data_IF_064548913078
#
_entry.id   IF_064548913078
#
_cell.length_a   1.000
_cell.length_b   1.000
_cell.length_c   1.000
_cell.angle_alpha   90.00
_cell.angle_beta   90.00
_cell.angle_gamma   90.00
#
_symmetry.space_group_name_H-M   'P 1'
#
loop_
_entity.id
_entity.type
_entity.pdbx_description
1 polymer ?
#
# COMPACT_ATOMS: atom_id res chain seq x y z
N UNK A 1 -10.19 -18.09 -12.03
CA UNK A 1 -10.11 -18.78 -10.99
C UNK A 1 -9.59 -16.94 -10.15
N UNK A 2 -11.03 -16.32 -9.39
CA UNK A 2 -10.32 -15.22 -8.56
C UNK A 2 -9.37 -15.77 -7.26
N UNK A 3 -8.37 -15.28 -7.46
CA UNK A 3 -7.57 -15.26 -6.01
C UNK A 3 -7.45 -14.24 -5.36
N UNK A 4 -8.08 -14.50 -4.13
CA UNK A 4 -8.01 -13.70 -3.37
C UNK A 4 -6.90 -13.71 -2.30
N UNK A 5 -6.18 -12.85 -1.65
CA UNK A 5 -5.57 -12.31 -0.85
C UNK A 5 -5.81 -11.63 0.07
N UNK A 6 -5.96 -11.84 1.76
CA UNK A 6 -6.05 -11.02 2.71
C UNK A 6 -4.00 -10.45 2.82
N UNK A 7 -4.74 -9.05 2.93
CA UNK A 7 -3.83 -7.96 3.50
C UNK A 7 -3.85 -7.56 4.73
N UNK A 8 -2.55 -7.74 5.75
CA UNK A 8 -2.67 -7.20 6.70
C UNK A 8 -2.47 -5.63 7.12
N UNK A 9 -2.76 -4.54 7.27
CA UNK A 9 -3.05 -3.17 6.70
C UNK A 9 -2.30 -2.70 8.34
N UNK A 10 -1.48 -1.64 7.89
CA UNK A 10 -1.02 -1.06 9.48
C UNK A 10 -1.09 0.47 8.92
N UNK A 11 -2.18 1.17 10.25
CA UNK A 11 -2.46 2.43 9.54
C UNK A 11 -1.17 3.17 10.47
N UNK A 12 -1.11 3.77 9.28
CA UNK A 12 -0.16 5.49 9.52
C UNK A 12 -0.76 6.88 10.16
N UNK A 13 -0.05 7.04 11.41
CA UNK A 13 -0.38 8.24 11.76
C UNK A 13 -0.62 9.67 11.38
N UNK A 14 -1.08 10.33 11.76
CA UNK A 14 -1.04 11.86 10.83
C UNK A 14 -0.46 12.14 11.72
N UNK A 15 1.04 12.96 10.98
CA UNK A 15 1.71 13.99 11.71
C UNK A 15 0.67 15.16 12.40
N UNK A 16 0.95 15.30 13.63
CA UNK A 16 0.29 16.65 14.20
C UNK A 16 1.05 18.19 13.19
N UNK A 17 -0.29 18.69 12.86
CA UNK A 17 0.13 20.19 12.37
C UNK A 17 1.63 20.84 13.11
N UNK A 18 2.08 21.06 11.83
CA UNK A 18 2.92 21.98 12.74
C UNK A 18 2.43 23.22 13.43
N UNK A 19 3.64 23.59 14.95
CA UNK A 19 3.37 25.02 15.48
C UNK A 19 3.74 25.96 15.07
N UNK A 20 3.08 27.57 14.45
CA UNK A 20 3.12 28.60 13.85
C UNK A 20 2.46 28.91 12.89
N UNK A 21 1.81 27.49 12.42
CA UNK A 21 1.30 27.75 10.76
C UNK A 21 0.07 29.12 10.57
N UNK A 22 0.03 29.74 10.07
CA UNK A 22 -0.21 30.99 9.95
C UNK A 22 -1.81 31.26 9.84
N UNK A 23 -2.28 30.21 10.98
CA UNK A 23 -3.97 30.30 10.69
C UNK A 23 -4.44 29.48 9.66
N UNK A 24 -4.08 29.37 8.58
CA UNK A 24 -4.63 28.05 7.24
C UNK A 24 -4.98 27.10 7.66
N UNK A 25 -6.42 26.88 7.66
CA UNK A 25 -6.69 25.84 8.51
C UNK A 25 -5.89 24.44 7.37
N UNK A 26 -5.26 23.41 7.82
CA UNK A 26 -4.62 22.30 7.37
C UNK A 26 -5.63 21.75 6.26
N UNK A 27 -5.62 21.35 4.75
CA UNK A 27 -6.80 20.46 4.21
C UNK A 27 -7.07 19.72 5.05
N UNK A 28 -8.82 19.88 4.16
CA UNK A 28 -9.46 18.81 5.18
C UNK A 28 -8.57 17.32 4.46
N UNK A 29 -8.11 16.24 5.10
CA UNK A 29 -8.22 14.70 4.86
C UNK A 29 -8.79 13.47 4.98
N UNK A 30 -9.62 13.27 3.66
CA UNK A 30 -11.03 12.30 3.50
C UNK A 30 -10.41 11.18 3.61
N UNK A 31 -9.04 10.89 3.37
CA UNK A 31 -8.17 9.30 2.94
C UNK A 31 -7.22 9.35 4.33
N UNK A 32 -6.94 7.94 4.65
CA UNK A 32 -6.11 7.65 5.34
C UNK A 32 -5.07 6.45 4.69
N UNK A 33 -3.86 6.69 5.00
CA UNK A 33 -3.09 5.62 4.50
C UNK A 33 -2.74 4.53 5.42
N UNK A 34 -2.32 3.61 4.82
CA UNK A 34 -1.99 2.36 5.59
C UNK A 34 -0.35 1.31 4.99
N UNK A 35 0.29 1.16 5.39
CA UNK A 35 0.94 0.44 4.97
C UNK A 35 0.70 -1.15 4.58
N UNK A 36 1.27 -1.90 3.94
CA UNK A 36 1.25 -3.20 3.50
C UNK A 36 2.81 -3.76 3.57
N UNK A 37 2.66 -5.42 3.46
CA UNK A 37 3.60 -6.26 3.53
C UNK A 37 2.87 -7.57 2.37
N UNK A 38 3.20 -8.04 1.73
CA UNK A 38 2.53 -8.95 1.28
C UNK A 38 3.43 -10.24 0.29
N UNK A 39 3.34 -11.21 0.77
CA UNK A 39 4.74 -12.29 0.16
C UNK A 39 3.39 -12.91 -0.79
N UNK A 40 4.24 -13.01 -2.28
CA UNK A 40 3.08 -14.11 -3.01
C UNK A 40 4.23 -14.61 -4.44
N UNK A 41 3.18 -15.47 -4.90
CA UNK A 41 4.33 -15.59 -6.45
C UNK A 41 3.92 -15.30 -7.46
N UNK A 42 2.46 -14.51 -7.59
CA UNK A 42 2.28 -13.42 -8.47
C UNK A 42 3.15 -12.50 -8.26
N UNK A 43 3.11 -11.50 -9.81
CA UNK A 43 3.83 -10.43 -10.21
C UNK A 43 3.09 -9.17 -8.69
N UNK A 44 4.26 -8.65 -8.82
CA UNK A 44 3.78 -7.64 -7.72
C UNK A 44 2.49 -6.28 -8.49
N UNK A 45 2.24 -6.48 -9.83
CA UNK A 45 1.67 -5.29 -10.59
C UNK A 45 0.32 -6.11 -10.48
N UNK A 46 -0.11 -7.36 -10.12
CA UNK A 46 -1.42 -7.91 -10.08
C UNK A 46 -2.23 -7.41 -8.33
N UNK A 47 -1.54 -6.43 -8.17
CA UNK A 47 -2.06 -6.29 -6.44
C UNK A 47 -3.08 -4.78 -7.06
N UNK A 48 -2.53 -4.16 -8.06
CA UNK A 48 -3.05 -2.69 -9.15
C UNK A 48 -5.07 -3.36 -9.02
N UNK A 49 -5.00 -4.35 -9.46
CA UNK A 49 -6.54 -5.03 -9.47
C UNK A 49 -7.36 -4.09 -10.92
N UNK A 50 -8.57 -4.24 -10.75
CA UNK A 50 -9.39 -3.53 -11.67
C UNK A 50 -9.66 -1.98 -11.13
N UNK A 51 -8.68 -1.21 -9.94
CA UNK A 51 -8.99 0.04 -9.67
C UNK A 51 -7.85 1.24 -10.75
N UNK A 52 -7.21 0.65 -11.63
CA UNK A 52 -6.36 1.15 -12.62
C UNK A 52 -5.13 1.51 -11.68
N UNK A 53 -4.67 1.17 -10.62
CA UNK A 53 -3.76 1.27 -9.55
C UNK A 53 -3.84 2.88 -8.72
N UNK A 54 -4.92 2.97 -8.84
CA UNK A 54 -5.12 4.18 -8.03
C UNK A 54 -5.11 4.14 -6.69
N UNK A 55 -4.48 5.14 -5.66
CA UNK A 55 -4.45 5.01 -4.46
C UNK A 55 -3.60 3.54 -4.01
N UNK A 56 -2.65 3.41 -4.70
CA UNK A 56 -1.78 2.12 -4.47
C UNK A 56 -0.19 2.71 -4.61
N UNK A 57 0.37 2.81 -3.83
CA UNK A 57 1.72 2.91 -3.91
C UNK A 57 3.19 2.20 -3.36
N UNK A 58 3.44 1.32 -4.50
CA UNK A 58 4.60 0.25 -4.31
C UNK A 58 5.96 1.16 -3.63
N UNK A 59 6.61 0.35 -2.22
CA UNK A 59 7.58 1.28 -2.14
C UNK A 59 9.01 -0.06 -2.41
N UNK A 60 8.51 -1.26 -2.09
CA UNK A 60 9.79 -2.35 -2.13
C UNK A 60 9.28 -3.64 -2.70
N UNK A 61 10.21 -3.86 -3.98
CA UNK A 61 9.98 -5.61 -4.22
C UNK A 61 10.94 -6.66 -4.25
N UNK A 62 10.76 -7.18 -3.31
CA UNK A 62 12.12 -8.42 -3.56
C UNK A 62 11.41 -9.66 -4.25
N UNK A 63 12.54 -9.79 -4.71
CA UNK A 63 12.05 -11.24 -5.69
C UNK A 63 13.12 -12.57 -5.33
N UNK A 64 12.95 -13.40 -5.16
CA UNK A 64 13.56 -14.61 -4.77
C UNK A 64 13.05 -15.49 -5.63
N UNK A 65 14.53 -16.16 -6.49
CA UNK A 65 14.22 -17.17 -7.76
C UNK A 65 14.68 -18.58 -6.63
N UNK A 66 13.50 -19.49 -6.35
CA UNK A 66 13.69 -20.79 -5.38
C UNK A 66 14.42 -21.90 -6.85
N UNK A 67 14.73 -22.93 -6.17
CA UNK A 67 15.28 -24.23 -6.88
C UNK A 67 14.62 -24.93 -7.88
N UNK A 68 13.11 -24.57 -8.22
CA UNK A 68 12.10 -25.13 -8.72
C UNK A 68 12.56 -23.91 -10.34
N UNK A 69 12.82 -22.89 -9.90
CA UNK A 69 12.78 -22.23 -11.23
C UNK A 69 11.65 -21.19 -10.89
N UNK A 70 11.02 -20.75 -9.59
CA UNK A 70 10.03 -19.87 -9.23
C UNK A 70 10.24 -18.98 -8.47
N UNK A 71 9.72 -18.27 -9.06
CA UNK A 71 9.70 -16.49 -8.77
C UNK A 71 9.01 -16.42 -7.00
N UNK A 72 9.39 -16.07 -5.95
CA UNK A 72 8.60 -15.49 -5.30
C UNK A 72 8.82 -13.92 -5.06
N UNK A 73 7.48 -13.57 -4.48
CA UNK A 73 7.52 -12.15 -4.08
C UNK A 73 7.21 -11.46 -2.87
N UNK A 74 8.50 -10.87 -2.15
CA UNK A 74 7.78 -9.89 -1.10
C UNK A 74 7.49 -8.06 -1.65
N UNK A 75 6.69 -7.77 -1.77
CA UNK A 75 6.23 -6.14 -1.51
C UNK A 75 5.47 -5.50 -0.71
N UNK A 76 6.01 -4.40 -0.81
CA UNK A 76 5.88 -3.52 0.69
C UNK A 76 5.43 -2.51 -0.17
N UNK A 77 4.74 -1.69 0.57
CA UNK A 77 4.14 -0.26 -0.19
C UNK A 77 2.81 0.30 0.71
N UNK A 78 2.03 0.95 -0.02
CA UNK A 78 0.70 2.07 0.58
C UNK A 78 -0.17 1.82 0.26
N UNK A 79 -1.35 2.23 0.86
CA UNK A 79 -2.95 1.84 0.29
C UNK A 79 -3.09 3.21 0.60
N UNK A 80 -4.01 3.93 -0.25
CA UNK A 80 -4.48 5.58 0.27
C UNK A 80 -6.47 5.28 0.25
N UNK A 81 -7.16 5.04 1.32
CA UNK A 81 -8.14 4.78 1.12
C UNK A 81 -9.27 5.86 1.78
N UNK A 82 -10.37 6.39 1.32
CA UNK A 82 -11.30 7.43 1.71
C UNK A 82 -11.90 6.86 3.52
N UNK A 83 -11.55 8.47 4.40
CA UNK A 83 -12.26 7.22 5.67
C UNK A 83 -14.00 7.19 5.11
N UNK A 84 -14.80 6.37 6.10
CA UNK A 84 -16.07 6.10 5.86
C UNK A 84 -16.48 7.14 6.91
#
# INVERSE_FOLDING_TARGET
QAHQVTLALTAVNEEPGMPGDDGTPPPVQDWQEYTFTLKDDRLPESLAGPADGRGIRISKVVFTLNGDSRLTYETEGHIYAGKK
#
